data_IF_171164002076
#
_entry.id   IF_171164002076
#
_cell.length_a   1.000
_cell.length_b   1.000
_cell.length_c   1.000
_cell.angle_alpha   90.00
_cell.angle_beta   90.00
_cell.angle_gamma   90.00
#
_symmetry.space_group_name_H-M   'P 1'
#
loop_
_entity.id
_entity.type
_entity.pdbx_description
1 polymer ?
#
# COMPACT_ATOMS: atom_id res chain seq x y z
N UNK A 1 -2.45 -20.55 -0.07
CA UNK A 1 -2.47 -19.13 0.93
C UNK A 1 -2.80 -17.98 0.00
N UNK A 2 -3.18 -18.08 -1.09
CA UNK A 2 -3.41 -17.32 -2.10
C UNK A 2 -5.25 -17.27 -1.94
N UNK A 3 -5.48 -17.55 -1.50
CA UNK A 3 -6.54 -17.23 -1.18
C UNK A 3 -7.60 -15.86 0.30
N UNK A 4 -6.21 -15.72 0.41
CA UNK A 4 -6.61 -13.92 1.02
C UNK A 4 -5.44 -12.83 0.82
N UNK A 5 -4.91 -13.07 -0.35
CA UNK A 5 -4.59 -11.80 -1.38
C UNK A 5 -6.00 -11.74 -3.12
N UNK A 6 -6.30 -10.63 -2.29
CA UNK A 6 -7.03 -9.92 -3.66
C UNK A 6 -6.88 -8.63 -4.48
N UNK A 7 -6.66 -8.17 -5.28
CA UNK A 7 -6.92 -7.16 -6.41
C UNK A 7 -8.09 -6.95 -6.76
N UNK A 8 -8.89 -5.44 -6.40
CA UNK A 8 -9.70 -4.73 -6.92
C UNK A 8 -9.29 -3.79 -8.06
N UNK A 9 -10.04 -4.11 -9.22
CA UNK A 9 -9.51 -3.15 -10.20
C UNK A 9 -10.81 -2.00 -10.06
N UNK A 10 -10.23 -0.64 -10.80
CA UNK A 10 -11.38 0.51 -10.67
C UNK A 10 -12.00 1.37 -9.53
N UNK A 11 -11.32 1.00 -8.31
CA UNK A 11 -12.12 1.36 -7.51
C UNK A 11 -11.48 3.06 -7.10
N UNK A 12 -10.34 3.56 -7.83
CA UNK A 12 -9.87 5.12 -7.78
C UNK A 12 -9.99 5.58 -9.11
N UNK A 13 -10.86 6.53 -9.68
CA UNK A 13 -10.71 7.17 -10.87
C UNK A 13 -9.63 7.58 -11.44
N UNK A 14 -9.23 7.56 -12.72
CA UNK A 14 -7.96 7.84 -13.09
C UNK A 14 -7.23 9.56 -12.62
N UNK A 15 -8.55 10.16 -12.83
CA UNK A 15 -8.48 11.87 -12.12
C UNK A 15 -8.04 11.93 -10.70
N UNK A 16 -8.53 10.71 -9.83
CA UNK A 16 -8.09 10.65 -8.05
C UNK A 16 -6.68 10.44 -8.42
N UNK A 17 -6.05 9.26 -9.35
CA UNK A 17 -5.13 8.89 -8.90
C UNK A 17 -3.71 9.55 -9.37
N UNK A 18 -4.04 10.19 -10.59
CA UNK A 18 -3.16 11.74 -11.19
C UNK A 18 -3.60 12.74 -9.65
N UNK A 19 -4.44 13.10 -9.21
CA UNK A 19 -4.39 14.11 -8.27
C UNK A 19 -3.42 13.95 -7.41
N UNK A 20 -3.44 12.78 -6.74
CA UNK A 20 -3.03 12.22 -5.64
C UNK A 20 -1.11 12.61 -5.83
N UNK A 21 -0.94 11.70 -7.04
CA UNK A 21 0.37 11.90 -7.83
C UNK A 21 0.85 13.33 -7.75
N UNK A 22 0.05 14.49 -8.64
CA UNK A 22 0.37 16.23 -8.74
C UNK A 22 0.65 16.29 -7.28
N UNK A 23 -0.25 16.20 -6.07
CA UNK A 23 -0.12 16.46 -5.03
C UNK A 23 0.96 15.93 -3.81
N UNK A 24 1.39 14.63 -4.03
CA UNK A 24 2.61 14.24 -4.08
C UNK A 24 3.79 15.18 -4.34
N UNK A 25 3.83 15.55 -5.42
CA UNK A 25 5.06 16.06 -6.36
C UNK A 25 4.93 17.68 -6.03
N UNK A 26 3.98 18.11 -5.56
CA UNK A 26 3.73 20.01 -5.20
C UNK A 26 4.24 19.80 -3.82
N UNK A 27 4.33 18.61 -2.81
CA UNK A 27 4.60 19.08 -1.30
C UNK A 27 6.45 18.06 -1.55
N UNK A 28 7.41 18.51 -2.07
CA UNK A 28 8.47 18.34 -1.67
C UNK A 28 9.11 17.84 -0.37
N UNK A 29 8.67 19.56 0.31
CA UNK A 29 9.38 19.77 1.87
C UNK A 29 8.70 18.36 2.64
N UNK A 30 7.95 17.65 2.80
CA UNK A 30 7.14 16.53 3.59
C UNK A 30 7.88 15.28 2.76
N UNK A 31 8.76 14.98 1.72
CA UNK A 31 9.44 14.12 1.65
C UNK A 31 10.42 13.33 2.24
N UNK A 32 10.10 12.18 2.62
CA UNK A 32 11.35 11.09 3.20
C UNK A 32 11.49 10.16 2.97
N UNK A 33 12.93 9.94 3.06
CA UNK A 33 14.03 8.70 2.49
C UNK A 33 13.94 7.62 2.72
N UNK A 34 12.85 6.81 3.02
CA UNK A 34 12.79 5.29 3.78
C UNK A 34 14.05 4.60 3.20
N UNK A 35 15.01 3.85 4.10
CA UNK A 35 15.68 2.67 4.03
C UNK A 35 14.73 1.52 3.89
N UNK A 36 15.09 0.76 2.82
CA UNK A 36 14.74 -0.53 2.45
C UNK A 36 15.45 -1.51 2.99
N UNK A 37 16.70 -1.56 3.42
CA UNK A 37 17.78 -2.10 3.21
C UNK A 37 18.60 -2.95 2.06
N UNK A 38 19.33 -3.60 1.85
CA UNK A 38 19.95 -3.90 0.75
C UNK A 38 20.88 -3.25 -0.12
N UNK A 39 20.79 -1.72 0.56
CA UNK A 39 21.21 -0.58 -0.33
C UNK A 39 20.43 0.19 -1.61
N UNK A 40 18.88 -0.46 -0.96
CA UNK A 40 17.48 0.38 -1.42
C UNK A 40 17.13 1.39 -0.58
N UNK A 41 16.17 1.81 -1.48
CA UNK A 41 15.28 3.12 -0.55
C UNK A 41 14.12 3.57 -1.62
N UNK A 42 13.63 4.42 -0.94
CA UNK A 42 12.16 5.00 -1.84
C UNK A 42 11.61 6.24 -1.23
N UNK A 43 11.09 7.21 -1.79
CA UNK A 43 10.87 8.49 -1.45
C UNK A 43 9.14 8.11 -0.59
N UNK A 44 8.83 8.26 0.26
CA UNK A 44 7.65 8.37 1.37
C UNK A 44 7.54 10.06 1.53
N UNK A 45 5.75 10.16 1.68
CA UNK A 45 5.38 11.47 2.19
C UNK A 45 3.65 11.07 3.13
N UNK A 46 4.01 11.10 4.91
CA UNK A 46 3.18 10.53 5.51
C UNK A 46 1.78 11.56 5.54
N UNK A 47 0.83 11.33 5.26
CA UNK A 47 -0.50 12.22 4.90
C UNK A 47 -0.67 12.38 5.85
N UNK A 48 -0.48 11.59 7.23
CA UNK A 48 -1.00 12.29 8.80
C UNK A 48 0.05 13.06 9.53
N UNK A 49 1.30 13.13 9.22
CA UNK A 49 2.96 13.83 9.79
C UNK A 49 1.91 14.92 10.38
N UNK A 50 1.21 16.04 10.37
CA UNK A 50 1.05 17.19 11.13
C UNK A 50 -0.41 17.02 11.18
N UNK A 51 -0.91 17.58 11.92
CA UNK A 51 -2.76 18.04 12.23
C UNK A 51 -3.05 18.84 11.50
N UNK A 52 -1.99 20.05 10.72
CA UNK A 52 -2.19 21.08 9.48
C UNK A 52 -1.78 20.21 8.26
N UNK A 53 -1.88 19.05 8.15
CA UNK A 53 -1.23 18.74 6.82
C UNK A 53 -2.35 18.90 5.34
N UNK A 54 -1.90 19.17 4.20
CA UNK A 54 -2.79 19.67 3.23
C UNK A 54 -3.44 18.70 2.98
N UNK A 55 -3.06 17.46 3.59
CA UNK A 55 -4.21 16.03 2.88
C UNK A 55 -5.29 15.72 3.99
N UNK A 56 -5.44 16.60 4.75
CA UNK A 56 -6.90 16.75 6.04
C UNK A 56 -8.22 16.09 4.89
N UNK A 57 -8.48 16.62 4.08
CA UNK A 57 -9.50 16.78 3.58
C UNK A 57 -9.36 15.07 2.43
N UNK A 58 -8.71 14.58 2.42
CA UNK A 58 -8.17 13.39 1.74
C UNK A 58 -8.51 12.08 2.16
N UNK A 59 -8.09 12.71 3.87
CA UNK A 59 -7.91 11.17 4.86
C UNK A 59 -9.80 10.94 5.06
N UNK A 60 -10.44 11.43 4.46
CA UNK A 60 -11.53 10.90 4.52
C UNK A 60 -12.09 9.96 3.99
N UNK A 61 -11.49 10.72 2.12
CA UNK A 61 -12.19 9.62 0.98
C UNK A 61 -11.14 8.45 0.97
N UNK A 62 -9.95 8.46 1.49
CA UNK A 62 -8.83 7.27 1.72
C UNK A 62 -9.51 6.48 2.81
N UNK A 63 -9.74 6.58 3.70
CA UNK A 63 -10.93 5.82 4.80
C UNK A 63 -11.47 5.20 4.42
N UNK A 64 -12.73 6.14 3.75
CA UNK A 64 -13.83 5.22 3.10
C UNK A 64 -13.18 4.42 1.75
N UNK A 65 -12.62 4.41 1.36
CA UNK A 65 -12.37 3.67 0.08
C UNK A 65 -11.52 2.61 0.57
N UNK A 66 -10.74 2.83 1.52
CA UNK A 66 -10.10 1.12 1.93
C UNK A 66 -10.90 0.66 2.91
N UNK A 67 -12.05 1.07 3.11
CA UNK A 67 -13.06 0.46 4.41
C UNK A 67 -13.68 -0.60 3.46
N UNK A 68 -14.27 0.69 2.84
CA UNK A 68 -15.17 0.09 1.11
C UNK A 68 -14.73 -1.75 1.02
N UNK A 69 -13.60 -1.40 0.24
CA UNK A 69 -12.79 -2.68 -0.27
C UNK A 69 -12.64 -3.68 0.68
N UNK A 70 -12.19 -3.16 2.22
CA UNK A 70 -11.75 -4.08 3.84
C UNK A 70 -13.29 -4.87 3.97
N UNK A 71 -14.58 -4.16 3.43
CA UNK A 71 -15.52 -5.09 3.76
C UNK A 71 -15.82 -6.27 2.01
N UNK A 72 -15.72 -5.66 1.67
CA UNK A 72 -15.41 -6.17 -0.03
C UNK A 72 -14.72 -7.83 -0.08
N UNK A 73 -13.41 -7.42 0.37
CA UNK A 73 -12.70 -8.08 1.14
C UNK A 73 -12.93 -9.39 1.93
N UNK A 74 -13.30 -9.13 2.82
CA UNK A 74 -13.91 -10.25 4.01
C UNK A 74 -14.96 -11.20 3.39
N UNK A 75 -15.60 -10.35 2.76
CA UNK A 75 -16.87 -11.50 1.98
C UNK A 75 -16.56 -12.42 0.80
N UNK A 76 -15.45 -12.02 0.27
CA UNK A 76 -14.86 -13.12 -0.91
C UNK A 76 -13.91 -14.13 -0.44
N UNK A 77 -13.01 -13.17 0.76
CA UNK A 77 -12.74 -14.43 1.39
C UNK A 77 -13.23 -15.46 2.22
N UNK A 78 -14.73 -14.85 2.36
CA UNK A 78 -15.50 -16.03 3.58
C UNK A 78 -15.12 -15.80 5.07
N UNK A 79 -14.86 -14.60 5.43
CA UNK A 79 -13.93 -14.52 6.44
C UNK A 79 -15.33 -14.49 7.82
N UNK A 80 -15.02 -15.51 8.60
CA UNK A 80 -16.14 -15.23 9.73
C UNK A 80 -15.84 -14.24 10.39
N UNK A 81 -16.79 -13.45 11.58
CA UNK A 81 -17.20 -12.50 12.03
C UNK A 81 -16.05 -12.52 13.17
N UNK A 82 -16.10 -13.95 14.05
CA UNK A 82 -14.78 -14.43 14.93
C UNK A 82 -12.93 -14.24 14.46
N UNK A 83 -12.84 -13.91 13.06
CA UNK A 83 -11.72 -14.36 12.45
C UNK A 83 -11.14 -12.83 12.33
N UNK A 84 -12.00 -11.86 12.16
CA UNK A 84 -12.21 -10.36 12.30
C UNK A 84 -11.91 -9.81 13.37
N UNK A 85 -10.97 -8.62 13.73
CA UNK A 85 -11.68 -8.12 14.98
C UNK A 85 -12.24 -7.38 14.97
N UNK A 86 -13.35 -7.03 16.03
CA UNK A 86 -14.40 -6.15 15.85
C UNK A 86 -14.11 -4.62 16.28
N UNK A 87 -12.73 -4.32 16.97
CA UNK A 87 -12.37 -2.81 17.14
C UNK A 87 -11.13 -3.60 16.36
N UNK A 88 -10.78 -2.30 15.26
CA UNK A 88 -9.01 -2.18 14.61
C UNK A 88 -8.76 -0.46 14.48
N UNK A 89 -7.76 -0.39 14.72
CA UNK A 89 -7.05 0.86 14.03
C UNK A 89 -6.67 0.80 12.79
N UNK A 90 -6.02 1.96 12.02
CA UNK A 90 -5.72 2.35 10.77
C UNK A 90 -4.73 3.22 11.02
N UNK A 91 -3.63 2.46 10.45
CA UNK A 91 -2.20 3.61 10.58
C UNK A 91 -2.27 4.22 9.48
N UNK A 92 -1.61 5.25 9.51
CA UNK A 92 -1.52 6.76 8.87
C UNK A 92 -0.87 5.77 7.41
N UNK A 93 -2.10 6.75 6.39
CA UNK A 93 -1.71 6.59 4.91
C UNK A 93 -0.49 7.08 4.51
N UNK A 94 0.53 6.51 3.49
CA UNK A 94 2.03 6.97 3.17
C UNK A 94 1.87 7.02 1.65
N UNK A 95 1.77 7.76 0.87
CA UNK A 95 2.14 7.46 -0.35
C UNK A 95 3.33 7.76 -0.52
N UNK A 96 4.15 6.24 -1.31
CA UNK A 96 5.23 5.97 -1.43
C UNK A 96 5.71 6.39 -3.78
N UNK A 97 6.90 6.92 -3.32
CA UNK A 97 7.13 7.13 -5.04
C UNK A 97 8.38 5.90 -5.02
N UNK A 98 8.56 5.36 -6.21
CA UNK A 98 9.42 4.44 -6.76
C UNK A 98 10.11 4.90 -8.19
N UNK A 99 11.03 5.21 -8.50
CA UNK A 99 11.92 5.99 -9.51
C UNK A 99 12.52 4.58 -10.36
N UNK A 100 12.43 4.90 -11.73
CA UNK A 100 13.07 4.22 -12.59
C UNK A 100 14.66 4.14 -13.03
N UNK A 101 15.30 3.57 -11.45
CA UNK A 101 16.81 3.66 -11.19
C UNK A 101 16.86 2.45 -10.58
N UNK A 102 17.87 2.51 -10.00
CA UNK A 102 18.70 0.93 -9.27
C UNK A 102 18.24 0.58 -8.16
N UNK A 103 18.49 1.53 -7.65
CA UNK A 103 18.11 1.82 -5.85
C UNK A 103 16.68 1.97 -5.15
N UNK A 104 15.51 2.37 -6.06
CA UNK A 104 14.31 2.48 -5.67
C UNK A 104 13.44 1.11 -5.80
N UNK A 105 13.59 0.06 -4.52
CA UNK A 105 12.89 -0.79 -4.79
C UNK A 105 13.01 -1.10 -3.07
N UNK A 106 12.11 -2.06 -3.17
CA UNK A 106 11.74 -2.36 -1.50
C UNK A 106 11.84 -4.05 -1.77
N UNK A 107 12.94 -4.82 -1.58
CA UNK A 107 13.56 -5.90 -1.03
C UNK A 107 12.58 -7.10 -0.29
N UNK A 108 12.52 -8.03 -1.11
CA UNK A 108 11.64 -8.90 -0.12
C UNK A 108 11.54 -9.40 1.18
N UNK A 109 10.65 -8.99 2.06
CA UNK A 109 10.19 -8.89 2.93
C UNK A 109 9.16 -9.16 3.50
N UNK A 110 8.27 -9.32 4.95
CA UNK A 110 7.70 -9.54 5.37
C UNK A 110 7.31 -8.18 6.44
N UNK A 111 6.06 -8.00 6.28
CA UNK A 111 5.87 -6.32 7.02
C UNK A 111 5.32 -6.36 8.73
N UNK A 112 5.80 -7.73 9.39
CA UNK A 112 5.27 -8.27 10.26
C UNK A 112 6.31 -9.53 10.61
N UNK A 113 7.79 -8.44 11.72
CA UNK A 113 8.78 -8.77 11.62
C UNK A 113 9.07 -9.07 13.22
N UNK A 114 8.42 -8.13 14.04
CA UNK A 114 8.70 -7.65 15.50
C UNK A 114 7.33 -7.26 16.43
N UNK A 115 7.98 -6.81 17.36
CA UNK A 115 6.68 -6.86 18.26
C UNK A 115 6.19 -5.47 18.32
N UNK A 116 7.06 -4.24 17.46
CA UNK A 116 6.29 -3.17 17.07
C UNK A 116 5.16 -3.07 15.89
N UNK A 117 5.64 -3.96 15.30
CA UNK A 117 5.03 -4.43 13.65
C UNK A 117 3.77 -5.56 13.94
N UNK A 118 3.81 -6.10 15.04
CA UNK A 118 3.05 -7.62 15.83
C UNK A 118 1.71 -7.10 15.85
N UNK A 119 0.81 -5.94 16.13
CA UNK A 119 -0.31 -5.73 15.70
C UNK A 119 -0.84 -6.01 14.47
N UNK A 120 -0.25 -5.63 13.16
CA UNK A 120 -0.64 -5.34 12.18
C UNK A 120 -1.34 -6.84 11.09
N UNK A 121 -2.95 -6.78 10.86
CA UNK A 121 -2.96 -8.31 10.46
C UNK A 121 -3.63 -7.77 8.82
N UNK A 122 -3.51 -6.83 8.47
CA UNK A 122 -4.34 -6.38 7.16
C UNK A 122 -3.56 -5.44 6.26
N UNK A 123 -3.03 -5.51 5.33
CA UNK A 123 -2.25 -4.18 4.32
C UNK A 123 -2.85 -3.83 3.36
N UNK A 124 -2.68 -2.64 2.91
CA UNK A 124 -3.68 -2.41 1.32
C UNK A 124 -2.65 -1.47 0.74
N UNK A 125 -2.83 -1.72 -0.44
CA UNK A 125 -1.88 -0.89 -1.56
C UNK A 125 -2.73 -0.13 -2.33
N UNK A 126 -2.67 1.00 -2.23
CA UNK A 126 -3.40 1.74 -3.76
C UNK A 126 -2.79 2.01 -4.53
N UNK A 127 -2.76 1.86 -6.31
CA UNK A 127 -1.87 1.91 -7.16
C UNK A 127 -2.39 3.23 -8.09
N UNK A 128 -1.43 4.31 -7.73
CA UNK A 128 -1.74 5.57 -8.75
C UNK A 128 -1.11 5.82 -9.59
N UNK A 129 -0.79 4.98 -10.45
CA UNK A 129 0.00 4.68 -11.32
C UNK A 129 0.39 3.48 -12.51
N UNK A 130 0.21 3.07 -13.49
CA UNK A 130 0.19 1.87 -14.26
C UNK A 130 1.69 1.37 -14.72
N UNK A 131 2.08 0.56 -13.73
CA UNK A 131 3.70 -0.30 -13.91
C UNK A 131 3.78 -1.39 -13.42
N UNK A 132 3.28 -2.16 -15.24
CA UNK A 132 3.63 -3.52 -14.79
C UNK A 132 4.82 -3.84 -15.00
N UNK A 133 5.77 -3.72 -15.60
CA UNK A 133 7.40 -3.65 -14.77
C UNK A 133 7.61 -3.39 -13.59
N UNK A 134 7.05 -3.07 -13.33
CA UNK A 134 7.40 -2.95 -11.67
C UNK A 134 6.56 -3.35 -10.32
N UNK A 135 6.09 -4.52 -10.51
CA UNK A 135 4.96 -4.77 -9.76
C UNK A 135 5.08 -5.00 -7.99
N UNK A 136 4.48 -5.21 -7.57
CA UNK A 136 4.44 -5.74 -6.44
C UNK A 136 4.29 -7.32 -6.46
N UNK A 137 5.59 -7.76 -6.47
CA UNK A 137 5.97 -9.57 -6.51
C UNK A 137 5.57 -10.31 -4.95
N UNK A 138 4.52 -11.33 -5.10
CA UNK A 138 4.30 -11.92 -3.85
C UNK A 138 4.52 -13.77 -4.04
N UNK A 139 5.27 -14.12 -3.70
CA UNK A 139 6.08 -15.86 -3.67
C UNK A 139 4.86 -16.22 -3.82
N UNK A 140 4.56 -16.29 -2.72
CA UNK A 140 2.71 -17.42 -3.13
C UNK A 140 1.70 -17.61 -3.62
N UNK A 141 2.20 -16.55 -4.54
CA UNK A 141 1.25 -16.44 -5.77
C UNK A 141 2.01 -16.58 -7.09
N UNK A 142 3.29 -17.46 -7.20
CA UNK A 142 3.96 -17.58 -7.82
C UNK A 142 4.36 -16.56 -9.17
N UNK A 143 3.46 -15.33 -8.92
CA UNK A 143 3.49 -14.33 -9.72
C UNK A 143 3.54 -13.12 -8.92
N UNK A 144 3.37 -11.81 -9.64
CA UNK A 144 3.03 -10.66 -9.62
C UNK A 144 1.85 -9.94 -9.33
N UNK A 145 1.74 -8.78 -8.76
CA UNK A 145 0.54 -7.89 -9.04
C UNK A 145 1.01 -7.12 -9.74
N UNK A 146 0.53 -7.05 -10.81
CA UNK A 146 0.49 -5.70 -11.75
C UNK A 146 0.02 -4.16 -11.38
N UNK A 147 1.24 -2.94 -11.21
CA UNK A 147 0.27 -2.03 -10.71
C UNK A 147 -0.47 -1.25 -11.64
N UNK A 148 -1.46 -2.15 -11.79
CA UNK A 148 -2.54 -1.33 -12.07
C UNK A 148 -3.35 -0.27 -11.96
N UNK A 149 -3.45 1.08 -12.56
CA UNK A 149 -3.88 2.42 -11.81
C UNK A 149 -5.29 2.30 -11.72
N UNK A 150 -5.73 2.55 -10.66
CA UNK A 150 -7.07 2.36 -9.83
C UNK A 150 -7.53 1.25 -9.27
N UNK A 151 -6.15 0.44 -9.18
CA UNK A 151 -6.70 -0.86 -8.36
C UNK A 151 -5.96 -0.96 -7.03
N UNK A 152 -6.75 -1.81 -5.84
CA UNK A 152 -5.99 -1.91 -4.96
C UNK A 152 -5.91 -3.49 -4.46
N UNK A 153 -4.89 -3.78 -3.69
CA UNK A 153 -4.13 -4.73 -3.34
C UNK A 153 -4.25 -5.15 -1.86
N UNK A 154 -5.01 -6.14 -1.45
CA UNK A 154 -4.80 -6.38 0.22
C UNK A 154 -4.80 -8.09 0.56
N UNK A 155 -4.27 -8.16 1.54
CA UNK A 155 -3.31 -8.93 2.10
C UNK A 155 -2.83 -9.03 2.99
N UNK A 156 -2.50 -10.28 4.36
CA UNK A 156 -2.44 -10.26 5.70
C UNK A 156 -0.67 -10.30 5.19
N UNK A 157 0.28 -9.09 6.12
CA UNK A 157 1.16 -9.06 5.97
C UNK A 157 1.90 -10.05 6.61
N UNK A 158 1.88 -10.81 7.14
CA UNK A 158 2.62 -12.07 7.91
C UNK A 158 3.59 -12.85 7.22
N UNK A 159 4.32 -13.66 7.96
CA UNK A 159 5.31 -13.90 7.08
C UNK A 159 5.13 -15.69 6.32
N UNK A 160 4.02 -15.68 5.90
CA UNK A 160 3.87 -16.47 4.85
C UNK A 160 3.63 -16.15 3.71
N UNK A 161 3.57 -14.39 3.62
CA UNK A 161 3.30 -13.66 2.31
C UNK A 161 4.33 -12.87 2.25
N UNK A 162 5.94 -13.44 2.03
CA UNK A 162 6.95 -12.70 1.23
C UNK A 162 6.41 -11.79 0.48
N UNK A 163 6.62 -10.49 0.27
CA UNK A 163 6.43 -9.54 -1.08
C UNK A 163 7.67 -8.75 -1.06
N UNK A 164 7.66 -8.11 -2.54
CA UNK A 164 8.77 -7.30 -2.58
C UNK A 164 7.90 -5.94 -3.74
N UNK A 165 8.34 -4.69 -3.33
CA UNK A 165 8.30 -4.08 -4.36
C UNK A 165 9.48 -3.59 -5.33
N UNK A 166 9.46 -4.46 -6.75
CA UNK A 166 9.74 -4.30 -7.30
C UNK A 166 10.33 -2.44 -8.26
N UNK A 167 11.46 -2.07 -8.07
CA UNK A 167 11.62 -0.96 -9.45
C UNK A 167 10.93 -1.16 -10.88
N UNK A 168 10.26 0.79 -10.79
CA UNK A 168 10.15 0.47 -11.80
C UNK A 168 10.70 0.73 -13.38
N UNK A 169 10.28 0.38 -14.53
CA UNK A 169 11.47 0.40 -15.50
C UNK A 169 11.52 1.69 -16.47
N UNK A 170 10.48 2.37 -16.71
CA UNK A 170 10.16 3.35 -17.54
C UNK A 170 9.81 4.73 -16.37
N UNK A 171 8.43 4.64 -16.04
CA UNK A 171 7.70 5.94 -15.34
C UNK A 171 7.91 5.79 -13.76
N UNK A 172 8.16 6.88 -13.46
CA UNK A 172 7.98 6.71 -11.88
C UNK A 172 6.27 5.87 -11.40
N UNK A 173 6.91 5.04 -10.05
CA UNK A 173 5.87 4.09 -9.04
C UNK A 173 5.16 5.00 -8.23
N UNK A 174 3.68 5.17 -8.25
CA UNK A 174 3.22 5.55 -6.92
C UNK A 174 2.22 4.78 -6.34
N UNK A 175 2.29 4.16 -4.86
CA UNK A 175 1.40 3.47 -4.48
C UNK A 175 1.03 4.41 -3.34
N UNK A 176 -0.38 4.35 -2.52
CA UNK A 176 -1.10 4.67 -1.08
C UNK A 176 -0.92 3.40 -0.82
N UNK A 177 -0.07 3.06 0.55
CA UNK A 177 -0.28 2.18 1.81
C UNK A 177 -0.74 2.58 2.83
N UNK A 178 -1.48 1.59 3.38
CA UNK A 178 -1.78 1.75 5.15
C UNK A 178 -2.03 -0.03 5.53
N UNK A 179 -2.28 -0.15 6.46
CA UNK A 179 -2.42 -1.24 7.55
C UNK A 179 -3.32 -1.05 8.42
N UNK A 180 -4.39 -1.97 8.83
CA UNK A 180 -5.02 -2.25 9.65
C UNK A 180 -4.69 -3.09 10.79
N UNK A 181 -4.81 -2.87 12.10
CA UNK A 181 -3.93 -3.22 12.91
C UNK A 181 -4.97 -3.28 14.52
N UNK A 182 -4.75 -4.20 15.43
CA UNK A 182 -5.36 -4.28 16.52
C UNK A 182 -5.33 -3.26 17.53
N UNK A 183 -6.30 -2.56 18.49
CA UNK A 183 -6.18 -2.07 19.08
C UNK A 183 -6.30 -2.54 20.42
#
# INVERSE_FOLDING_TARGET
MDNYVRIYNDVMTNEKCQYFVDKFEAHPEMHEVQDCGEEKTLTLLNLMSSPDTPFREDLNFLSNLFMENVERYKKDCRIKPFQFPEKFGVEAFKIKRYLPNTTDEFPAHVDVRDYATARRFLVMFAYLTDNYAGPTELEVLAGSSPCRKGSILLFPPLWPLIHAGKAPVKNPKYIIGSYLHYV
#
